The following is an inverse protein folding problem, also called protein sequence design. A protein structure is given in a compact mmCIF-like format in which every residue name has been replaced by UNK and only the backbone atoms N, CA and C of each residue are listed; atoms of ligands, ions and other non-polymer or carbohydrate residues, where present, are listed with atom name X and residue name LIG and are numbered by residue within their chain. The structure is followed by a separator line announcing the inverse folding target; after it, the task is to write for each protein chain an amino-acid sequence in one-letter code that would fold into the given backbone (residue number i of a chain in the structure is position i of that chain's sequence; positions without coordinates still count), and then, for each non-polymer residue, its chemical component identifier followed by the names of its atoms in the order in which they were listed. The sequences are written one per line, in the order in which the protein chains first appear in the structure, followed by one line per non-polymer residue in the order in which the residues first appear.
data_IF_127449471811
#
_entry.id   IF_127449471811
#
_cell.length_a   1.000
_cell.length_b   1.000
_cell.length_c   1.000
_cell.angle_alpha   90.00
_cell.angle_beta   90.00
_cell.angle_gamma   90.00
#
_symmetry.space_group_name_H-M   'P 1'
#
loop_
_entity.id
_entity.type
_entity.pdbx_description
1 polymer ?
#
# COMPACT_ATOMS: atom_id res chain seq x y z
N UNK A 1 -6.97 -17.17 6.53
CA UNK A 1 -6.27 -17.96 7.09
C UNK A 1 -7.10 -18.92 7.88
N UNK A 2 -8.45 -18.40 8.44
CA UNK A 2 -9.40 -19.07 9.37
C UNK A 2 -10.03 -20.32 8.49
N UNK A 3 -10.42 -19.96 7.50
CA UNK A 3 -11.44 -20.54 6.02
C UNK A 3 -9.91 -21.60 5.55
N UNK A 4 -8.90 -21.62 5.21
CA UNK A 4 -8.05 -22.39 5.18
C UNK A 4 -7.60 -23.75 6.25
N UNK A 5 -7.13 -23.21 7.41
CA UNK A 5 -7.24 -24.27 8.50
C UNK A 5 -8.61 -25.26 8.33
N UNK A 6 -10.05 -24.31 8.51
CA UNK A 6 -11.08 -25.00 8.61
C UNK A 6 -11.07 -26.55 7.32
N UNK A 7 -11.02 -25.80 6.24
CA UNK A 7 -10.78 -26.75 4.86
C UNK A 7 -10.04 -27.88 5.05
N UNK A 8 -9.22 -27.77 5.95
CA UNK A 8 -8.21 -28.96 6.03
C UNK A 8 -8.37 -30.29 6.41
N UNK A 9 -8.07 -31.41 5.65
CA UNK A 9 -8.25 -32.72 5.69
C UNK A 9 -8.52 -33.06 6.86
N UNK A 10 -9.44 -33.88 7.51
CA UNK A 10 -9.48 -34.21 9.12
C UNK A 10 -8.44 -34.60 9.29
N UNK A 11 -8.23 -36.57 8.46
CA UNK A 11 -6.85 -37.12 9.25
C UNK A 11 -5.86 -36.24 8.62
N UNK A 12 -5.33 -35.73 7.85
CA UNK A 12 -4.41 -34.68 8.08
C UNK A 12 -4.12 -33.58 9.49
N UNK A 13 -4.93 -32.82 9.86
CA UNK A 13 -4.94 -32.16 11.21
C UNK A 13 -4.96 -32.91 12.56
N UNK A 14 -5.23 -34.06 12.67
CA UNK A 14 -5.37 -34.76 13.14
C UNK A 14 -3.77 -35.55 13.66
N UNK A 15 -3.44 -35.95 12.27
CA UNK A 15 -1.94 -36.39 12.35
C UNK A 15 -0.61 -36.08 12.30
N UNK A 16 -1.02 -34.73 11.47
CA UNK A 16 0.60 -33.68 11.39
C UNK A 16 1.16 -33.60 12.62
N UNK A 17 2.39 -32.88 12.45
CA UNK A 17 3.03 -32.71 13.33
C UNK A 17 2.66 -31.18 13.67
N UNK A 18 1.88 -30.93 14.83
CA UNK A 18 1.52 -29.79 15.28
C UNK A 18 2.57 -28.51 14.85
N UNK A 19 3.68 -28.69 15.73
CA UNK A 19 4.85 -27.48 15.36
C UNK A 19 5.42 -26.74 13.58
N UNK A 20 4.85 -27.99 12.87
CA UNK A 20 5.86 -27.63 11.53
C UNK A 20 4.55 -27.75 11.14
N UNK A 21 3.24 -27.92 10.83
CA UNK A 21 2.04 -27.07 10.22
C UNK A 21 2.11 -25.66 10.97
N UNK A 22 2.13 -25.35 12.38
CA UNK A 22 1.94 -23.77 12.73
C UNK A 22 3.42 -23.06 11.64
N UNK A 23 4.55 -23.40 11.65
CA UNK A 23 5.81 -23.25 11.14
C UNK A 23 4.86 -22.78 9.81
N UNK A 24 4.91 -24.15 8.92
CA UNK A 24 4.52 -23.81 7.79
C UNK A 24 3.41 -23.00 7.28
N UNK A 25 2.56 -22.81 8.26
CA UNK A 25 1.13 -22.33 7.63
C UNK A 25 1.16 -20.92 8.04
N UNK A 26 2.31 -20.48 9.09
CA UNK A 26 2.88 -18.89 9.62
C UNK A 26 3.95 -18.26 8.34
N UNK A 27 4.39 -19.17 7.92
CA UNK A 27 4.91 -18.50 6.38
C UNK A 27 4.24 -18.06 5.65
N UNK A 28 3.56 -19.11 4.99
CA UNK A 28 2.35 -18.63 3.97
C UNK A 28 1.30 -17.25 4.54
N UNK A 29 1.34 -17.08 5.50
CA UNK A 29 0.21 -16.03 5.87
C UNK A 29 1.06 -14.84 6.37
N UNK A 30 2.67 -14.90 6.25
CA UNK A 30 3.49 -13.56 6.44
C UNK A 30 3.44 -13.00 5.31
N UNK A 31 2.99 -11.39 5.44
CA UNK A 31 2.95 -10.59 4.83
C UNK A 31 4.07 -9.76 4.32
N UNK A 32 4.82 -9.62 3.52
CA UNK A 32 5.93 -8.63 3.34
C UNK A 32 5.96 -7.59 3.28
N UNK A 33 6.39 -6.30 3.81
CA UNK A 33 6.13 -5.43 3.84
C UNK A 33 6.83 -4.77 2.44
N UNK A 34 6.06 -3.82 1.29
CA UNK A 34 7.21 -3.04 0.31
C UNK A 34 7.87 -2.39 1.31
N UNK A 35 9.23 -1.85 0.45
CA UNK A 35 9.96 -1.03 0.44
C UNK A 35 9.46 0.56 -0.67
N UNK A 36 9.98 1.44 0.02
CA UNK A 36 9.76 2.29 -0.77
C UNK A 36 11.12 2.91 -0.98
N UNK A 37 11.61 3.33 -2.68
CA UNK A 37 12.72 3.86 -2.67
C UNK A 37 12.63 5.37 -3.14
N UNK A 38 13.09 6.02 -2.11
CA UNK A 38 12.62 7.78 -1.91
C UNK A 38 13.65 8.41 -2.57
N UNK A 39 14.57 7.76 -2.30
CA UNK A 39 16.16 8.54 -2.64
C UNK A 39 16.47 7.99 -4.21
N UNK A 40 15.82 7.71 -5.13
CA UNK A 40 15.49 7.17 -6.68
C UNK A 40 14.72 7.77 -7.06
N UNK A 41 13.98 8.74 -6.64
CA UNK A 41 12.15 9.97 -6.98
C UNK A 41 13.38 10.34 -8.40
N UNK A 42 13.01 10.15 -9.45
CA UNK A 42 12.77 10.71 -11.01
C UNK A 42 11.89 11.71 -11.45
N UNK A 43 12.30 12.81 -11.67
CA UNK A 43 10.96 13.43 -12.35
C UNK A 43 11.59 13.22 -14.06
N UNK A 44 9.96 13.55 -15.34
CA UNK A 44 9.77 13.81 -15.98
C UNK A 44 8.97 15.14 -16.42
N UNK A 45 9.06 15.47 -17.51
CA UNK A 45 8.35 16.56 -18.14
C UNK A 45 8.09 16.89 -19.34
N UNK A 46 6.45 17.05 -19.49
CA UNK A 46 5.61 16.88 -20.71
C UNK A 46 4.77 18.06 -20.79
N UNK A 47 4.25 18.11 -21.75
CA UNK A 47 3.34 19.51 -22.18
C UNK A 47 2.14 18.68 -22.37
N UNK A 48 0.82 19.42 -21.50
CA UNK A 48 -0.23 18.94 -21.25
C UNK A 48 -1.16 20.39 -21.71
N UNK A 49 -2.05 20.43 -22.18
CA UNK A 49 -3.72 21.02 -22.45
C UNK A 49 -4.49 21.30 -20.51
N UNK A 50 -4.41 22.16 -19.86
CA UNK A 50 -4.88 22.44 -18.25
C UNK A 50 -6.26 23.22 -19.04
N UNK A 51 -6.91 22.27 -18.32
CA UNK A 51 -8.71 23.56 -18.34
C UNK A 51 -8.36 24.55 -17.54
N UNK A 52 -8.94 25.64 -18.24
CA UNK A 52 -8.98 26.94 -17.37
C UNK A 52 -9.20 26.54 -15.53
N UNK A 53 -10.32 25.79 -15.06
CA UNK A 53 -10.80 25.64 -13.76
C UNK A 53 -9.62 24.46 -12.94
N UNK A 54 -8.70 24.38 -13.37
CA UNK A 54 -7.25 23.92 -12.91
C UNK A 54 -6.59 25.26 -12.20
N UNK A 55 -6.68 26.02 -13.34
CA UNK A 55 -5.86 27.76 -12.82
C UNK A 55 -6.38 27.60 -11.52
N UNK A 56 -5.29 28.42 -10.83
CA UNK A 56 -5.12 29.44 -9.41
C UNK A 56 -6.04 30.09 -10.21
N UNK A 57 -6.79 30.63 -8.84
CA UNK A 57 -7.67 32.21 -9.00
C UNK A 57 -6.80 33.37 -9.38
N UNK A 58 -5.40 33.61 -8.86
CA UNK A 58 -4.78 35.01 -9.49
C UNK A 58 -4.56 35.05 -10.88
N UNK A 59 -4.63 33.73 -11.73
CA UNK A 59 -4.20 33.40 -12.94
C UNK A 59 -5.34 34.35 -13.86
N UNK A 60 -5.38 35.12 -15.12
CA UNK A 60 -6.11 35.67 -15.92
C UNK A 60 -6.59 34.73 -17.04
N UNK A 61 -7.32 33.53 -16.48
CA UNK A 61 -7.80 32.47 -17.77
C UNK A 61 -9.03 32.76 -18.41
N UNK A 62 -9.63 32.39 -19.35
CA UNK A 62 -10.58 32.35 -20.15
C UNK A 62 -11.82 31.06 -19.29
N UNK A 63 -12.65 31.40 -18.73
CA UNK A 63 -13.59 29.59 -18.53
C UNK A 63 -13.78 28.98 -19.82
N UNK A 64 -13.58 27.64 -20.05
CA UNK A 64 -13.61 26.93 -20.77
C UNK A 64 -12.51 26.38 -21.67
N UNK A 65 -11.86 27.50 -21.56
CA UNK A 65 -10.49 26.99 -22.49
C UNK A 65 -9.33 26.45 -22.06
N UNK A 66 -8.59 25.88 -22.60
CA UNK A 66 -7.46 24.93 -22.28
C UNK A 66 -6.30 25.97 -22.56
N UNK A 67 -5.28 25.52 -21.83
CA UNK A 67 -4.05 26.12 -21.66
C UNK A 67 -2.72 25.29 -21.64
N UNK A 68 -1.69 25.51 -22.72
CA UNK A 68 -0.92 24.45 -22.77
C UNK A 68 0.24 25.16 -21.57
N UNK A 69 0.72 24.11 -20.25
CA UNK A 69 1.18 23.64 -19.29
C UNK A 69 2.77 22.85 -19.53
N UNK A 70 3.48 22.54 -18.76
CA UNK A 70 4.49 21.58 -18.13
C UNK A 70 3.98 21.39 -17.17
N UNK A 71 4.00 19.52 -17.40
CA UNK A 71 4.00 19.34 -15.87
C UNK A 71 4.87 18.06 -15.49
N UNK A 72 5.24 18.13 -14.40
CA UNK A 72 6.31 17.70 -13.98
C UNK A 72 5.71 16.22 -13.34
N UNK A 73 6.00 14.86 -13.44
CA UNK A 73 5.61 13.84 -13.54
C UNK A 73 6.99 13.34 -12.08
N UNK A 74 6.86 13.54 -10.96
CA UNK A 74 7.61 12.45 -10.60
C UNK A 74 7.36 10.95 -10.14
N UNK A 75 8.17 10.22 -10.14
CA UNK A 75 8.33 8.72 -10.09
C UNK A 75 9.06 8.23 -8.90
N UNK A 76 8.90 7.32 -7.95
CA UNK A 76 9.25 6.63 -6.69
C UNK A 76 9.32 5.56 -7.00
N UNK A 77 10.13 5.00 -7.44
CA UNK A 77 10.64 3.53 -7.24
C UNK A 77 10.34 2.49 -5.83
N UNK A 78 9.51 1.26 -6.08
CA UNK A 78 9.38 0.58 -4.91
C UNK A 78 9.19 -0.70 -5.54
N UNK A 79 9.74 -1.51 -4.41
CA UNK A 79 9.83 -2.93 -4.24
C UNK A 79 8.89 -3.51 -3.71
N UNK A 80 8.14 -5.15 -4.03
CA UNK A 80 7.41 -5.84 -3.68
C UNK A 80 6.02 -5.75 -3.98
N UNK A 81 5.01 -6.57 -3.60
CA UNK A 81 3.68 -6.14 -3.81
C UNK A 81 2.63 -4.94 -3.74
N UNK A 82 2.25 -4.23 -5.08
CA UNK A 82 1.89 -3.04 -5.23
C UNK A 82 0.47 -2.63 -4.99
N UNK A 83 -0.34 -4.18 -4.62
CA UNK A 83 -1.57 -4.03 -4.28
C UNK A 83 -1.96 -3.42 -2.41
N UNK A 84 -0.69 -3.41 -1.56
CA UNK A 84 -0.39 -3.62 -0.67
C UNK A 84 -0.77 -1.55 -0.24
N UNK A 85 -0.51 -1.61 -1.22
CA UNK A 85 -0.36 0.44 -1.13
C UNK A 85 -2.37 0.69 -1.35
N UNK A 86 -2.78 -0.14 -1.64
CA UNK A 86 -4.33 0.42 -2.07
C UNK A 86 -4.95 0.09 -0.52
N UNK A 87 -4.66 -0.62 0.81
CA UNK A 87 -5.03 -0.80 1.56
C UNK A 87 -4.66 0.33 2.74
N UNK A 88 -6.02 1.26 2.95
CA UNK A 88 -5.62 1.74 4.51
C UNK A 88 -5.26 2.12 5.37
N UNK A 89 -4.11 2.17 5.81
CA UNK A 89 -3.67 1.99 7.55
C UNK A 89 -4.96 2.05 8.43
N UNK A 90 -4.94 1.52 9.33
CA UNK A 90 -5.57 1.66 10.89
C UNK A 90 -5.03 3.66 11.13
N UNK A 91 -4.15 3.73 10.88
CA UNK A 91 -3.79 5.26 11.44
C UNK A 91 -3.48 5.94 9.33
N UNK A 92 -4.08 6.83 9.38
CA UNK A 92 -3.77 7.74 7.98
C UNK A 92 -3.98 9.10 8.19
N UNK A 93 -3.15 9.77 7.26
CA UNK A 93 -3.04 11.06 7.36
C UNK A 93 -4.39 11.49 5.74
N UNK A 94 -5.13 12.58 6.12
CA UNK A 94 -6.47 12.88 5.02
C UNK A 94 -5.09 14.13 4.17
N UNK A 95 -5.11 14.02 3.01
CA UNK A 95 -4.78 14.45 2.36
C UNK A 95 -5.44 14.34 0.54
N UNK A 96 -5.12 15.59 -0.14
CA UNK A 96 -5.83 15.40 -1.67
C UNK A 96 -5.09 15.65 -2.68
N UNK A 97 -4.12 14.55 -2.72
CA UNK A 97 -3.16 14.55 -3.87
C UNK A 97 -3.73 13.10 -4.87
N UNK A 98 -3.52 13.04 -6.37
CA UNK A 98 -3.83 12.30 -6.59
C UNK A 98 -2.68 11.81 -7.19
N UNK A 99 -2.66 10.01 -6.92
CA UNK A 99 -0.96 9.59 -7.19
C UNK A 99 -1.61 8.06 -7.73
N UNK A 100 -0.88 7.82 -9.11
CA UNK A 100 -0.77 6.66 -9.57
C UNK A 100 0.01 5.63 -9.17
N UNK A 101 -0.23 4.80 -8.95
CA UNK A 101 0.49 3.71 -8.44
C UNK A 101 0.34 2.12 -9.66
N UNK A 102 1.57 2.10 -9.96
CA UNK A 102 1.86 1.04 -11.16
C UNK A 102 2.03 -0.78 -10.15
N UNK A 103 3.14 -1.12 -11.30
CA UNK A 103 3.61 -2.29 -10.67
C UNK A 103 4.80 -2.52 -9.52
N UNK A 104 5.33 -1.35 -10.01
CA UNK A 104 7.07 -0.49 -9.61
C UNK A 104 7.13 0.82 -8.99
N UNK A 105 6.08 1.73 -9.27
CA UNK A 105 6.60 2.99 -9.38
C UNK A 105 4.74 3.62 -8.27
N UNK A 106 5.44 4.08 -7.37
CA UNK A 106 4.42 5.31 -7.41
C UNK A 106 4.63 6.55 -7.83
N UNK A 107 3.58 7.14 -8.99
CA UNK A 107 3.75 8.44 -9.11
C UNK A 107 2.54 9.79 -9.16
N UNK A 108 3.26 11.09 -9.26
CA UNK A 108 2.04 12.09 -8.85
C UNK A 108 2.40 13.14 -10.19
N UNK A 109 1.50 14.00 -10.68
CA UNK A 109 1.64 15.37 -10.95
C UNK A 109 2.12 16.56 -10.55
N UNK A 110 2.57 17.42 -10.96
CA UNK A 110 2.56 18.81 -10.70
C UNK A 110 2.21 19.77 -11.95
N UNK A 111 1.29 20.82 -11.74
CA UNK A 111 1.27 21.52 -13.06
C UNK A 111 2.24 22.88 -12.90
N UNK A 112 3.14 23.14 -13.89
CA UNK A 112 3.78 24.29 -13.78
C UNK A 112 3.41 25.68 -13.96
N UNK A 113 2.77 25.83 -13.07
CA UNK A 113 1.98 27.43 -13.78
C UNK A 113 3.00 28.61 -13.57
N UNK A 114 3.97 28.79 -12.50
CA UNK A 114 5.10 30.27 -12.79
C UNK A 114 5.91 29.81 -13.14
N UNK A 115 5.76 29.00 -13.24
CA UNK A 115 7.83 28.83 -13.93
C UNK A 115 8.64 28.79 -12.73
N UNK A 116 8.14 28.39 -11.39
CA UNK A 116 9.10 28.52 -10.12
C UNK A 116 9.73 27.08 -9.74
N UNK A 117 10.81 27.06 -10.19
CA UNK A 117 11.48 25.46 -9.81
C UNK A 117 11.19 25.73 -7.61
N UNK A 118 11.39 26.62 -7.16
CA UNK A 118 11.13 26.55 -5.61
C UNK A 118 9.98 25.72 -5.27
N UNK A 119 8.73 26.31 -5.90
CA UNK A 119 7.51 26.29 -5.51
C UNK A 119 7.55 24.60 -6.37
N UNK A 120 7.84 23.77 -7.63
CA UNK A 120 7.66 22.49 -7.73
C UNK A 120 7.97 22.12 -6.67
N UNK A 121 10.01 22.83 -6.35
CA UNK A 121 10.05 21.67 -5.09
C UNK A 121 9.39 21.52 -4.00
N UNK A 122 9.30 22.60 -3.21
CA UNK A 122 8.00 22.28 -1.95
C UNK A 122 6.86 21.58 -1.92
N UNK A 123 6.27 21.61 -3.33
CA UNK A 123 5.52 20.98 -3.34
C UNK A 123 5.50 19.56 -3.77
N UNK A 124 6.73 18.94 -4.36
CA UNK A 124 7.45 17.64 -4.73
C UNK A 124 7.43 17.23 -3.07
N UNK A 125 8.23 17.97 -2.15
CA UNK A 125 8.70 17.79 -0.79
C UNK A 125 7.10 17.24 0.26
N UNK A 126 6.72 18.23 0.00
CA UNK A 126 5.46 18.24 0.44
C UNK A 126 4.61 16.58 0.33
N UNK A 127 4.04 16.35 -0.93
CA UNK A 127 3.95 15.07 -1.57
C UNK A 127 4.47 14.02 -1.03
N UNK A 128 5.70 14.18 -1.00
CA UNK A 128 6.64 12.88 -0.72
C UNK A 128 6.81 12.24 0.72
N UNK A 129 6.49 13.59 1.28
CA UNK A 129 6.62 13.28 3.24
C UNK A 129 5.44 12.95 3.20
N UNK A 130 4.45 13.03 2.70
CA UNK A 130 2.71 12.47 2.58
C UNK A 130 2.70 11.39 2.68
N UNK A 131 3.45 11.03 1.65
CA UNK A 131 3.79 9.22 0.77
C UNK A 131 4.38 8.54 2.06
N UNK A 132 5.52 9.30 2.72
CA UNK A 132 6.31 8.51 3.15
C UNK A 132 5.25 8.49 4.76
N UNK A 133 5.36 9.44 5.17
CA UNK A 133 4.32 9.39 6.91
C UNK A 133 2.87 8.02 6.32
N UNK A 134 2.27 8.27 5.10
CA UNK A 134 1.14 7.12 4.93
C UNK A 134 2.07 5.63 4.56
N UNK A 135 3.40 5.55 4.26
CA UNK A 135 4.15 4.36 4.44
C UNK A 135 4.21 3.82 5.57
N UNK A 136 4.49 4.36 6.36
CA UNK A 136 5.33 4.32 7.93
C UNK A 136 3.80 3.43 8.57
N UNK A 137 2.85 4.42 8.43
CA UNK A 137 1.61 3.42 9.01
C UNK A 137 0.85 2.37 8.63
N UNK A 138 1.24 1.91 6.96
CA UNK A 138 0.73 1.08 6.23
C UNK A 138 1.96 -0.14 6.92
N UNK A 139 3.42 0.14 6.83
CA UNK A 139 4.51 -0.75 7.50
C UNK A 139 4.58 -1.52 8.94
N UNK A 140 3.23 -0.39 9.53
CA UNK A 140 3.25 -0.66 11.18
C UNK A 140 2.19 -1.83 11.16
N UNK A 141 1.21 -1.22 10.54
CA UNK A 141 -0.02 -1.99 10.41
C UNK A 141 0.20 -3.66 10.08
N UNK A 142 1.45 -3.92 9.12
CA UNK A 142 1.40 -5.22 8.43
C UNK A 142 2.38 -5.85 9.34
N UNK A 143 3.83 -5.01 9.74
CA UNK A 143 4.24 -5.79 10.98
C UNK A 143 3.92 -5.95 12.49
N UNK A 144 2.87 -5.58 12.94
CA UNK A 144 1.52 -5.44 13.77
C UNK A 144 0.68 -7.07 13.51
N UNK A 145 0.80 -7.25 12.01
CA UNK A 145 -0.11 -8.08 11.74
C UNK A 145 1.21 -9.50 11.99
N UNK A 146 1.92 -9.98 11.48
CA UNK A 146 3.34 -10.63 11.11
C UNK A 146 3.47 -10.73 12.51
N UNK A 147 3.79 -10.00 13.57
CA UNK A 147 3.61 -10.61 14.92
C UNK A 147 3.04 -11.42 15.44
N UNK A 148 1.80 -11.19 15.04
CA UNK A 148 0.41 -11.49 15.76
C UNK A 148 -0.28 -12.72 15.16
N UNK A 149 0.60 -13.25 13.41
CA UNK A 149 -0.06 -14.33 12.73
C UNK A 149 -0.12 -15.88 13.19
N UNK A 150 1.38 -16.04 14.09
CA UNK A 150 1.47 -17.17 14.02
C UNK A 150 1.01 -17.45 15.58
N UNK A 151 0.44 -17.04 16.81
CA UNK A 151 -0.64 -16.86 17.59
C UNK A 151 -1.91 -17.41 17.23
N UNK A 152 -2.31 -16.32 16.27
CA UNK A 152 -3.22 -16.75 15.30
C UNK A 152 -3.89 -18.13 14.61
N UNK A 153 -2.86 -18.55 13.64
CA UNK A 153 -2.61 -19.66 13.54
C UNK A 153 -2.78 -20.84 14.25
N UNK A 154 -2.12 -20.97 15.42
CA UNK A 154 -1.96 -21.83 16.49
C UNK A 154 -3.48 -22.06 17.62
N UNK A 155 -3.89 -20.88 17.41
CA UNK A 155 -4.88 -21.03 18.13
C UNK A 155 -6.49 -21.21 17.51
N UNK A 156 -6.48 -21.24 16.21
CA UNK A 156 -6.92 -21.89 14.84
C UNK A 156 -7.48 -22.87 14.66
N UNK A 157 -5.84 -23.88 14.99
CA UNK A 157 -5.26 -25.03 14.73
C UNK A 157 -6.01 -25.82 16.06
N UNK A 158 -5.63 -25.07 17.13
CA UNK A 158 -6.02 -25.73 18.24
C UNK A 158 -7.29 -25.90 18.47
N UNK A 159 -8.02 -25.17 18.04
CA UNK A 159 -9.61 -25.26 18.07
C UNK A 159 -10.28 -26.13 17.19
N UNK A 160 -9.55 -25.94 15.84
CA UNK A 160 -10.14 -27.04 15.06
C UNK A 160 -9.43 -28.58 15.25
N UNK A 161 -8.99 -28.69 15.89
CA UNK A 161 -8.12 -29.81 16.56
C UNK A 161 -9.23 -30.51 17.70
N UNK A 162 -9.71 -29.63 18.21
CA UNK A 162 -10.69 -29.68 19.36
C UNK A 162 -11.84 -30.55 19.07
N UNK A 163 -12.47 -29.49 18.10
CA UNK A 163 -13.80 -30.11 17.61
C UNK A 163 -13.80 -31.01 16.43
N UNK A 164 -12.73 -31.56 16.25
CA UNK A 164 -12.35 -32.85 15.73
C UNK A 164 -12.51 -34.04 16.27
N UNK A 165 -11.45 -33.41 17.22
CA UNK A 165 -11.70 -34.62 18.50
C UNK A 165 -13.04 -34.99 18.89
N UNK A 166 -14.09 -33.99 19.42
CA UNK A 166 -15.19 -34.51 20.19
C UNK A 166 -16.28 -34.86 18.65
N UNK A 167 -15.89 -34.41 18.02
CA UNK A 167 -16.89 -35.74 16.77
C UNK A 167 -16.37 -37.05 16.33
N UNK A 168 -15.29 -37.15 16.53
CA UNK A 168 -14.53 -38.44 16.05
C UNK A 168 -15.07 -39.81 17.52
N UNK A 169 -15.38 -38.72 18.56
CA UNK A 169 -15.61 -39.39 20.35
C UNK A 169 -17.02 -39.71 20.55
N UNK A 170 -18.07 -39.54 19.42
CA UNK A 170 -19.03 -39.93 19.58
C UNK A 170 -19.57 -41.01 18.70
#
# INVERSE_FOLDING_TARGET
LHLRIENEKEDYLLNVNEEEYIKYTTSQCFIEPPTILIENIYASSLEKNVPAEHFPWDFNVLPGKSYKKNIIKFSIPFEGNSELFRFRPSTYIVWTQKIEISNDEISFEIINFRDDVNEINRTKDSIVKNISDQYIHLKKDLDDYNRGVESKVRNCFKIRKEKLLKQNNL
#
